data_IF_173379163843
#
_entry.id   IF_173379163843
#
_cell.length_a   1.000
_cell.length_b   1.000
_cell.length_c   1.000
_cell.angle_alpha   90.00
_cell.angle_beta   90.00
_cell.angle_gamma   90.00
#
_symmetry.space_group_name_H-M   'P 1'
#
loop_
_entity.id
_entity.type
_entity.pdbx_description
1 polymer ?
#
# COMPACT_ATOMS: atom_id res chain seq x y z
N UNK A 1 37.84 11.81 26.26
CA UNK A 1 37.25 10.47 25.87
C UNK A 1 35.78 10.05 26.08
N UNK A 2 35.50 10.66 27.48
CA UNK A 2 33.91 10.36 27.80
C UNK A 2 32.80 10.71 26.55
N UNK A 3 33.53 12.39 26.45
CA UNK A 3 33.04 13.05 25.63
C UNK A 3 32.58 12.68 24.04
N UNK A 4 33.65 12.24 23.43
CA UNK A 4 33.38 11.40 22.48
C UNK A 4 32.26 10.27 22.22
N UNK A 5 32.27 9.94 23.21
CA UNK A 5 31.73 8.59 23.45
C UNK A 5 29.74 8.81 24.07
N UNK A 6 29.76 10.32 24.01
CA UNK A 6 28.24 10.71 24.33
C UNK A 6 27.93 11.04 23.18
N UNK A 7 29.15 11.73 22.30
CA UNK A 7 28.26 12.07 20.76
C UNK A 7 28.19 11.24 19.95
N UNK A 8 28.88 10.51 20.34
CA UNK A 8 28.46 9.02 19.12
C UNK A 8 27.10 8.29 19.78
N UNK A 9 27.23 8.33 20.79
CA UNK A 9 25.46 8.04 21.34
C UNK A 9 24.67 8.56 20.70
N UNK A 10 24.45 10.19 20.74
CA UNK A 10 23.40 10.84 20.23
C UNK A 10 23.25 10.91 18.85
N UNK A 11 24.35 10.43 18.15
CA UNK A 11 24.22 10.38 16.43
C UNK A 11 23.59 9.26 16.14
N UNK A 12 23.78 8.30 16.88
CA UNK A 12 22.67 6.90 17.07
C UNK A 12 21.76 7.00 17.16
N UNK A 13 21.02 7.41 17.96
CA UNK A 13 19.53 7.76 18.36
C UNK A 13 19.25 8.16 17.43
N UNK A 14 19.92 9.67 17.28
CA UNK A 14 18.62 10.14 15.76
C UNK A 14 18.73 9.59 14.75
N UNK A 15 19.45 8.74 14.06
CA UNK A 15 19.33 8.27 12.96
C UNK A 15 18.20 7.27 13.15
N UNK A 16 18.27 6.47 14.65
CA UNK A 16 17.13 5.88 14.85
C UNK A 16 16.17 6.27 14.85
N UNK A 17 15.61 7.46 14.60
CA UNK A 17 14.03 7.85 14.69
C UNK A 17 14.09 8.06 13.67
N UNK A 18 14.69 8.42 12.84
CA UNK A 18 14.53 8.91 11.28
C UNK A 18 13.63 7.11 10.71
N UNK A 19 12.70 6.95 10.64
CA UNK A 19 12.35 5.83 10.20
C UNK A 19 10.57 6.48 8.60
N UNK A 20 11.53 5.80 7.19
CA UNK A 20 10.38 5.74 6.87
C UNK A 20 9.54 4.85 7.11
N UNK A 21 7.59 6.02 6.92
CA UNK A 21 6.54 4.86 6.65
C UNK A 21 5.84 4.51 5.34
N UNK A 22 5.51 3.23 5.41
CA UNK A 22 5.62 2.97 4.14
C UNK A 22 4.06 2.32 4.65
N UNK A 23 3.45 2.25 3.54
CA UNK A 23 2.49 1.03 3.34
C UNK A 23 2.49 0.00 2.36
N UNK A 24 2.54 -0.88 2.82
CA UNK A 24 2.56 -2.36 2.13
C UNK A 24 1.72 -3.81 2.16
N UNK A 25 1.35 -4.35 1.81
CA UNK A 25 0.94 -5.26 1.18
C UNK A 25 1.26 -6.03 -0.08
N UNK A 26 -0.03 -7.55 -0.30
CA UNK A 26 0.43 -8.34 -1.18
C UNK A 26 -0.93 -8.49 -1.81
N UNK A 27 -1.46 -8.87 -3.02
CA UNK A 27 -2.87 -8.90 -3.47
C UNK A 27 -2.53 -10.28 -4.23
N UNK A 28 -3.48 -10.79 -3.74
CA UNK A 28 -4.67 -12.27 -4.45
C UNK A 28 -5.38 -12.00 -5.74
N UNK A 29 -5.96 -12.67 -6.38
CA UNK A 29 -6.90 -13.45 -7.01
C UNK A 29 -7.85 -14.09 -6.43
N UNK A 30 -8.43 -14.37 -6.76
CA UNK A 30 -9.68 -15.38 -6.29
C UNK A 30 -9.51 -16.92 -5.48
N UNK A 31 -8.24 -17.51 -6.66
CA UNK A 31 -7.34 -18.55 -6.20
C UNK A 31 -6.56 -18.30 -5.07
N UNK A 32 -6.00 -17.04 -4.95
CA UNK A 32 -4.71 -17.08 -3.85
C UNK A 32 -3.42 -17.19 -4.74
N UNK A 33 -3.74 -16.40 -5.83
CA UNK A 33 -2.33 -16.42 -7.07
C UNK A 33 -2.03 -14.80 -6.87
N UNK A 34 -1.03 -14.78 -6.86
CA UNK A 34 -0.12 -12.90 -6.72
C UNK A 34 -1.02 -12.64 -7.99
N UNK A 35 -1.35 -11.30 -8.17
CA UNK A 35 -1.80 -10.40 -9.14
C UNK A 35 -0.85 -9.37 -9.01
N UNK A 36 0.30 -9.22 -9.83
CA UNK A 36 1.02 -8.67 -10.40
C UNK A 36 0.58 -7.29 -11.37
N UNK A 37 1.11 -6.32 -11.05
CA UNK A 37 0.84 -4.90 -12.12
C UNK A 37 -0.37 -4.24 -11.41
N UNK A 38 -0.91 -4.72 -10.38
CA UNK A 38 -1.97 -3.75 -9.94
C UNK A 38 -2.01 -2.57 -9.65
N UNK A 39 -2.40 -1.75 -9.79
CA UNK A 39 -2.54 -0.51 -9.75
C UNK A 39 -2.71 0.42 -8.07
N UNK A 40 -1.92 0.70 -7.28
CA UNK A 40 -2.09 1.18 -6.02
C UNK A 40 -1.91 2.40 -5.80
N UNK A 41 -3.25 3.19 -5.33
CA UNK A 41 -2.90 4.72 -5.59
C UNK A 41 -2.88 4.99 -4.29
N UNK A 42 -2.59 6.13 -3.35
CA UNK A 42 -2.85 6.63 -2.25
C UNK A 42 -3.56 7.62 -2.77
N UNK A 43 -4.57 8.17 -2.10
CA UNK A 43 -5.72 9.17 -2.15
C UNK A 43 -5.92 10.46 -0.80
N UNK A 44 -5.71 11.46 -0.86
CA UNK A 44 -6.27 12.52 0.29
C UNK A 44 -7.50 12.05 0.00
N UNK A 45 -7.95 12.85 1.47
CA UNK A 45 -9.40 12.91 1.42
C UNK A 45 -9.70 14.02 1.84
N UNK A 46 -11.35 14.72 1.79
CA UNK A 46 -12.24 14.27 1.25
C UNK A 46 -11.81 13.99 -0.12
N UNK A 47 -11.31 15.16 -1.13
CA UNK A 47 -11.37 15.07 -2.35
C UNK A 47 -10.86 13.93 -3.17
N UNK A 48 -10.42 12.54 -2.79
CA UNK A 48 -9.61 11.97 -3.38
C UNK A 48 -8.73 12.00 -4.41
N UNK A 49 -7.54 13.00 -4.07
CA UNK A 49 -6.47 13.82 -4.96
C UNK A 49 -5.54 12.75 -4.72
N UNK A 50 -4.76 12.42 -5.85
CA UNK A 50 -3.90 11.82 -5.85
C UNK A 50 -2.85 12.62 -5.16
N UNK A 51 -1.64 11.30 -4.85
CA UNK A 51 -0.52 11.48 -3.52
C UNK A 51 0.46 10.90 -4.13
N UNK A 52 0.06 9.79 -4.16
CA UNK A 52 1.10 8.79 -4.71
C UNK A 52 0.88 7.72 -5.50
N UNK A 53 1.62 6.68 -5.57
CA UNK A 53 1.60 5.67 -6.69
C UNK A 53 2.16 4.75 -6.98
N UNK A 54 1.84 3.15 -6.95
CA UNK A 54 2.89 2.32 -7.15
C UNK A 54 2.49 1.04 -7.94
N UNK A 55 2.62 0.09 -8.29
CA UNK A 55 2.49 -1.16 -8.85
C UNK A 55 2.60 -2.49 -7.85
N UNK A 56 2.21 -3.47 -7.98
CA UNK A 56 2.45 -4.55 -7.41
C UNK A 56 3.50 -5.41 -8.23
N UNK A 57 4.66 -6.33 -7.47
CA UNK A 57 5.30 -6.32 -8.67
C UNK A 57 4.87 -8.35 -8.85
N UNK A 58 5.42 -9.09 -9.31
CA UNK A 58 5.07 -10.02 -10.09
C UNK A 58 4.70 -10.97 -9.03
N UNK A 59 5.14 -10.89 -7.55
CA UNK A 59 4.41 -11.95 -6.49
C UNK A 59 3.30 -11.17 -6.02
N UNK A 60 3.14 -10.06 -6.94
CA UNK A 60 1.93 -9.53 -5.92
C UNK A 60 2.21 -8.68 -4.96
N UNK A 61 3.45 -8.43 -4.25
CA UNK A 61 3.47 -7.46 -3.57
C UNK A 61 3.85 -6.40 -3.72
N UNK A 62 3.22 -4.67 -3.06
CA UNK A 62 3.21 -3.89 -3.43
C UNK A 62 3.74 -3.34 -2.09
N UNK A 63 4.12 -2.11 -2.63
CA UNK A 63 5.29 -0.81 -1.49
C UNK A 63 5.08 0.63 -1.77
N UNK A 64 4.50 1.58 -0.96
CA UNK A 64 3.93 2.50 -1.12
C UNK A 64 4.84 3.79 0.08
N UNK A 65 5.14 4.75 -0.57
CA UNK A 65 5.45 5.81 0.68
C UNK A 65 3.90 6.53 1.01
N UNK A 66 4.28 6.33 2.25
CA UNK A 66 3.00 6.78 3.23
C UNK A 66 2.99 8.07 3.26
N UNK A 67 1.87 9.13 2.59
CA UNK A 67 2.11 10.85 2.96
C UNK A 67 0.99 11.17 4.46
N UNK A 68 1.35 11.77 4.79
CA UNK A 68 0.42 12.50 5.99
C UNK A 68 -0.88 12.85 5.15
N UNK A 69 -0.88 13.16 3.83
CA UNK A 69 -1.71 13.75 3.42
C UNK A 69 -2.73 12.71 3.06
N UNK A 70 -2.48 11.50 2.67
CA UNK A 70 -3.03 10.34 2.09
C UNK A 70 -3.55 9.61 3.31
N UNK A 71 -4.61 9.12 2.86
CA UNK A 71 -5.78 8.46 3.97
C UNK A 71 -6.69 7.62 3.14
N UNK A 72 -6.73 7.20 2.11
CA UNK A 72 -7.48 6.44 1.12
C UNK A 72 -6.56 5.59 -0.02
N UNK A 73 -6.54 4.05 0.58
CA UNK A 73 -5.61 3.46 -0.93
C UNK A 73 -6.78 2.93 -1.95
N UNK A 74 -6.35 3.12 -2.72
CA UNK A 74 -7.03 2.87 -4.00
C UNK A 74 -6.66 1.52 -5.06
N UNK A 75 -7.10 0.50 -5.18
CA UNK A 75 -6.63 -0.82 -5.52
C UNK A 75 -7.28 -0.89 -6.95
N UNK A 76 -6.25 -1.05 -8.09
CA UNK A 76 -7.39 -1.60 -9.19
C UNK A 76 -6.41 -2.29 -10.38
N UNK A 77 -7.00 -3.19 -11.07
CA UNK A 77 -7.06 -4.48 -11.91
C UNK A 77 -7.50 -4.63 -13.03
N UNK A 78 -7.12 -4.60 -13.95
CA UNK A 78 -8.28 -5.20 -15.39
C UNK A 78 -8.54 -6.26 -15.05
N UNK A 79 -10.35 -5.95 -15.04
CA UNK A 79 -10.70 -7.40 -14.88
C UNK A 79 -11.36 -7.72 -13.51
N UNK A 80 -10.94 -6.52 -12.57
CA UNK A 80 -10.92 -7.41 -10.96
C UNK A 80 -11.97 -5.66 -10.81
N UNK A 81 -12.73 -5.88 -9.73
CA UNK A 81 -13.39 -4.62 -8.94
C UNK A 81 -12.35 -4.15 -7.87
N UNK A 82 -12.53 -2.67 -7.87
CA UNK A 82 -11.45 -1.74 -7.70
C UNK A 82 -12.02 -1.98 -5.97
N UNK A 83 -11.08 -1.97 -5.28
CA UNK A 83 -10.87 -2.02 -3.83
C UNK A 83 -10.79 -0.50 -3.35
N UNK A 84 -11.50 0.06 -2.27
CA UNK A 84 -10.46 0.87 -1.29
C UNK A 84 -10.95 0.76 -0.01
N UNK A 85 -9.52 1.19 1.06
CA UNK A 85 -8.92 0.86 2.10
C UNK A 85 -8.39 1.98 2.59
N UNK A 86 -8.83 2.23 3.82
CA UNK A 86 -9.01 3.19 4.42
C UNK A 86 -7.24 2.70 5.17
N UNK A 87 -6.27 4.49 5.21
CA UNK A 87 -4.59 3.89 5.78
C UNK A 87 -5.27 4.16 7.37
N UNK A 88 -4.74 2.99 7.66
CA UNK A 88 -4.78 2.35 9.05
C UNK A 88 -3.40 1.13 9.49
N UNK A 89 -2.21 2.33 9.67
CA UNK A 89 -0.94 1.54 9.38
C UNK A 89 -0.71 1.57 8.41
N UNK A 90 0.54 0.36 8.46
CA UNK A 90 1.25 0.40 7.57
C UNK A 90 1.81 -0.68 6.54
N UNK A 91 0.60 -1.55 7.23
CA UNK A 91 0.55 -3.09 6.59
C UNK A 91 -1.33 -3.98 6.49
N UNK A 92 -1.39 -3.41 5.25
CA UNK A 92 -3.03 -4.07 4.81
C UNK A 92 -2.66 -5.81 4.95
N UNK A 93 -1.33 -6.67 4.80
CA UNK A 93 -1.75 -7.88 5.18
C UNK A 93 -1.68 -8.43 3.58
N UNK A 94 -2.73 -9.63 3.36
CA UNK A 94 -3.09 -10.02 1.86
C UNK A 94 -4.28 -9.32 1.46
N UNK A 95 -4.31 -9.08 0.29
CA UNK A 95 -6.00 -8.12 0.24
C UNK A 95 -6.41 -9.64 -1.17
N UNK A 96 -7.52 -9.81 -1.13
CA UNK A 96 -8.01 -10.44 -2.04
C UNK A 96 -8.91 -9.89 -3.07
N UNK A 97 -8.59 -9.58 -4.52
CA UNK A 97 -9.42 -8.89 -5.36
C UNK A 97 -10.29 -9.72 -5.83
N UNK A 98 -11.52 -9.50 -6.10
CA UNK A 98 -12.80 -10.34 -6.90
C UNK A 98 -12.95 -10.21 -8.45
N UNK A 99 -12.80 -10.54 -9.31
CA UNK A 99 -13.36 -9.97 -10.99
C UNK A 99 -14.25 -9.53 -10.77
N UNK A 100 -14.22 -8.98 -11.80
CA UNK A 100 -15.55 -7.65 -12.04
C UNK A 100 -16.66 -8.40 -12.53
N UNK A 101 -16.42 -9.71 -13.29
CA UNK A 101 -17.27 -10.59 -14.14
C UNK A 101 -18.30 -11.25 -13.32
N UNK A 102 -17.44 -11.12 -11.57
CA UNK A 102 -18.72 -11.97 -10.79
C UNK A 102 -19.28 -11.32 -10.21
N UNK A 103 -19.17 -9.65 -9.93
CA UNK A 103 -19.97 -8.74 -9.57
C UNK A 103 -21.03 -8.80 -10.81
N UNK A 104 -20.56 -8.40 -11.70
CA UNK A 104 -21.73 -7.70 -13.11
C UNK A 104 -22.68 -9.04 -12.87
N UNK A 105 -22.43 -10.18 -12.46
CA UNK A 105 -23.05 -11.21 -12.42
C UNK A 105 -24.35 -11.45 -13.21
N UNK A 106 -24.82 -11.04 -13.55
CA UNK A 106 -25.28 -11.30 -14.15
C UNK A 106 -25.78 -10.94 -15.10
N UNK A 107 -25.62 -11.20 -15.50
CA UNK A 107 -25.80 -11.02 -16.53
C UNK A 107 -25.32 -11.34 -17.71
N UNK A 108 -26.02 -11.60 -17.92
CA UNK A 108 -26.22 -12.53 -18.55
C UNK A 108 -26.68 -12.79 -19.61
N UNK A 109 -26.94 -13.13 -19.44
CA UNK A 109 -28.21 -13.29 -20.67
C UNK A 109 -28.09 -13.23 -20.92
#
# INVERSE_FOLDING_TARGET
MKRHLVMMLCLIAMAASVKAQSISGKLVDEKNEPLAYANVVLLSMPDSTFVNGTISDEMGAFRLTKDEKGQLVRISSIGYATIYKKVNGGDFGVIQMTSDAQLLGEVTV
#
